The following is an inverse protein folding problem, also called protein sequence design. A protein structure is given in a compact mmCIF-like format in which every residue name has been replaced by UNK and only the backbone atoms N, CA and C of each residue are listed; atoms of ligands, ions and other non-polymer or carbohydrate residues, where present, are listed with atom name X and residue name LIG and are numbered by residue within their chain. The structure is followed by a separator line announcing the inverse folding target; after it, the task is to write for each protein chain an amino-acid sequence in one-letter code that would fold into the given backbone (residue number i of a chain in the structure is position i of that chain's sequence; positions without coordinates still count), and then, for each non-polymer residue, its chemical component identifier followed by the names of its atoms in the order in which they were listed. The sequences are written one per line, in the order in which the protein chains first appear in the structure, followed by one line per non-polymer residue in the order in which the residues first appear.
data_IF_012795895590
#
_entry.id   IF_012795895590
#
_cell.length_a   1.000
_cell.length_b   1.000
_cell.length_c   1.000
_cell.angle_alpha   90.00
_cell.angle_beta   90.00
_cell.angle_gamma   90.00
#
_symmetry.space_group_name_H-M   'P 1'
#
loop_
_entity.id
_entity.type
_entity.pdbx_description
1 polymer ?
#
# COMPACT_ATOMS: atom_id res chain seq x y z
N UNK A 1 -26.01 -21.00 6.80
CA UNK A 1 -24.61 -21.73 6.13
C UNK A 1 -23.13 -20.69 6.20
N UNK A 2 -22.63 -21.56 7.23
CA UNK A 2 -21.25 -20.79 7.53
C UNK A 2 -20.39 -20.79 6.34
N UNK A 3 -20.19 -19.70 6.16
CA UNK A 3 -18.90 -19.61 5.12
C UNK A 3 -17.40 -20.01 5.28
N UNK A 4 -17.42 -20.98 4.95
CA UNK A 4 -15.89 -22.05 5.15
C UNK A 4 -14.95 -20.56 4.85
N UNK A 5 -14.29 -20.69 5.37
CA UNK A 5 -13.03 -19.71 5.18
C UNK A 5 -11.85 -20.52 4.85
N UNK A 6 -11.85 -20.40 3.45
CA UNK A 6 -10.14 -21.16 2.80
C UNK A 6 -9.21 -20.57 3.19
N UNK A 7 -8.16 -21.38 4.00
CA UNK A 7 -6.71 -21.17 4.52
C UNK A 7 -6.72 -21.55 5.71
N UNK A 8 -5.10 -21.36 6.32
CA UNK A 8 -4.50 -21.38 7.40
C UNK A 8 -5.12 -20.89 8.39
N UNK A 9 -6.35 -21.55 9.28
CA UNK A 9 -6.67 -21.04 10.42
C UNK A 9 -5.76 -19.91 11.40
N UNK A 10 -5.05 -20.78 12.04
CA UNK A 10 -4.24 -20.04 12.51
C UNK A 10 -3.49 -18.37 11.92
N UNK A 11 -2.85 -18.87 10.15
CA UNK A 11 -2.33 -17.38 9.87
C UNK A 11 -3.27 -15.96 10.11
N UNK A 12 -4.46 -16.72 9.70
CA UNK A 12 -5.68 -15.77 9.43
C UNK A 12 -6.16 -15.23 10.64
N UNK A 13 -6.39 -15.62 12.00
CA UNK A 13 -6.23 -15.64 13.28
C UNK A 13 -5.16 -14.60 14.06
N UNK A 14 -3.83 -14.82 14.01
CA UNK A 14 -2.79 -14.43 13.48
C UNK A 14 -2.59 -12.72 13.15
N UNK A 15 -2.79 -12.47 11.94
CA UNK A 15 -2.69 -11.61 11.37
C UNK A 15 -4.52 -10.25 11.62
N UNK A 16 -5.32 -11.14 11.74
CA UNK A 16 -6.84 -10.51 12.36
C UNK A 16 -6.69 -9.68 13.81
N UNK A 17 -5.37 -10.43 14.75
CA UNK A 17 -5.40 -9.96 15.51
C UNK A 17 -4.83 -8.48 16.13
N UNK A 18 -4.15 -8.14 14.64
CA UNK A 18 -3.33 -7.32 14.28
C UNK A 18 -3.76 -5.58 14.03
N UNK A 19 -5.26 -6.23 13.74
CA UNK A 19 -6.01 -5.00 12.49
C UNK A 19 -7.09 -4.50 13.77
N UNK A 20 -6.96 -3.21 14.03
CA UNK A 20 -7.61 -2.36 14.89
C UNK A 20 -8.78 -1.51 14.64
N UNK A 21 -9.48 -1.84 13.32
CA UNK A 21 -10.95 -1.16 12.54
C UNK A 21 -11.95 -2.45 12.47
N UNK A 22 -13.19 -2.16 12.55
CA UNK A 22 -14.27 -3.34 12.66
C UNK A 22 -14.11 -3.04 10.78
N UNK A 23 -14.15 -4.01 10.25
CA UNK A 23 -13.67 -4.57 8.55
C UNK A 23 -13.10 -4.11 8.25
N UNK A 24 -12.29 -4.62 9.05
CA UNK A 24 -10.63 -3.98 8.62
C UNK A 24 -10.01 -5.55 8.07
N UNK A 25 -11.13 -6.57 7.90
CA UNK A 25 -10.78 -8.13 7.73
C UNK A 25 -11.73 -8.57 6.58
N UNK A 26 -11.48 -8.72 5.32
CA UNK A 26 -12.78 -8.64 4.63
C UNK A 26 -12.05 -10.53 3.68
N UNK A 27 -12.57 -11.34 3.96
CA UNK A 27 -12.56 -12.40 2.54
C UNK A 27 -13.22 -12.59 1.90
N UNK A 28 -12.35 -13.27 0.62
CA UNK A 28 -13.25 -12.91 -0.68
C UNK A 28 -13.42 -13.86 -1.86
N UNK A 29 -13.97 -14.60 -2.38
CA UNK A 29 -13.35 -15.63 -2.99
C UNK A 29 -14.21 -15.50 -4.50
N UNK A 30 -13.66 -15.67 -5.42
CA UNK A 30 -14.12 -15.08 -7.04
C UNK A 30 -14.74 -16.45 -7.58
N UNK A 31 -15.23 -16.26 -9.01
CA UNK A 31 -16.41 -17.32 -9.65
C UNK A 31 -15.48 -18.31 -9.94
N UNK A 32 -14.28 -18.09 -9.57
CA UNK A 32 -12.87 -19.86 -10.31
C UNK A 32 -12.33 -20.19 -8.73
N UNK A 33 -13.16 -19.54 -7.63
CA UNK A 33 -12.72 -20.45 -6.42
C UNK A 33 -11.45 -19.78 -6.02
N UNK A 34 -11.11 -18.86 -6.22
CA UNK A 34 -9.43 -18.52 -5.69
C UNK A 34 -10.00 -17.70 -4.60
N UNK A 35 -9.12 -17.81 -3.30
CA UNK A 35 -9.57 -17.11 -2.30
C UNK A 35 -8.56 -16.01 -2.05
N UNK A 36 -9.07 -14.87 -1.39
CA UNK A 36 -8.34 -13.62 -1.16
C UNK A 36 -8.76 -13.08 0.40
N UNK A 37 -7.86 -12.62 1.18
CA UNK A 37 -7.97 -12.04 2.18
C UNK A 37 -7.50 -10.96 2.30
N UNK A 38 -7.99 -10.00 2.50
CA UNK A 38 -7.67 -8.27 2.88
C UNK A 38 -7.59 -8.15 4.51
N UNK A 39 -6.78 -7.85 4.87
CA UNK A 39 -6.32 -7.17 6.22
C UNK A 39 -5.69 -5.73 5.96
N UNK A 40 -6.82 -5.06 6.91
CA UNK A 40 -6.03 -3.65 7.01
C UNK A 40 -5.43 -3.30 8.73
N UNK A 41 -4.26 -3.53 8.59
CA UNK A 41 -3.57 -3.77 10.31
C UNK A 41 -4.04 -2.15 10.67
N UNK A 42 -3.47 -2.11 11.94
CA UNK A 42 -3.88 -0.95 12.52
C UNK A 42 -2.91 -0.08 12.78
N UNK A 43 -1.35 -0.08 12.58
CA UNK A 43 -0.52 0.62 12.92
C UNK A 43 1.00 0.02 11.86
N UNK A 44 1.56 1.19 11.06
CA UNK A 44 2.63 0.51 10.27
C UNK A 44 3.58 -0.48 10.95
N UNK A 45 3.51 -0.66 12.35
CA UNK A 45 4.52 -1.29 12.97
C UNK A 45 4.47 -2.61 12.95
N UNK A 46 2.90 -2.95 13.07
CA UNK A 46 2.74 -4.05 12.98
C UNK A 46 2.71 -5.14 11.47
N UNK A 47 2.93 -4.41 10.57
CA UNK A 47 3.55 -4.89 9.66
C UNK A 47 4.68 -6.01 9.71
N UNK A 48 5.62 -5.75 10.17
CA UNK A 48 6.34 -6.92 10.26
C UNK A 48 6.43 -7.66 10.70
N UNK A 49 5.43 -8.15 12.25
CA UNK A 49 5.17 -8.69 12.88
C UNK A 49 4.18 -9.10 11.77
N UNK A 50 2.91 -8.99 11.13
CA UNK A 50 2.34 -9.79 10.21
C UNK A 50 2.96 -10.76 9.38
N UNK A 51 4.24 -10.07 8.20
CA UNK A 51 4.71 -10.83 7.71
C UNK A 51 5.95 -11.79 7.85
N UNK A 52 6.16 -11.51 9.33
CA UNK A 52 7.16 -12.71 10.18
C UNK A 52 5.72 -13.94 9.89
N UNK A 53 4.76 -13.68 10.14
CA UNK A 53 3.92 -15.19 10.09
C UNK A 53 3.96 -15.79 9.30
N UNK A 54 3.65 -14.68 8.09
CA UNK A 54 3.58 -14.61 6.28
C UNK A 54 4.82 -15.97 5.79
N UNK A 55 6.05 -15.37 6.07
CA UNK A 55 7.22 -15.86 5.92
C UNK A 55 7.48 -17.06 6.72
N UNK A 56 7.09 -17.36 7.82
CA UNK A 56 7.51 -18.46 8.40
C UNK A 56 6.46 -19.88 8.21
N UNK A 57 5.68 -19.31 7.72
CA UNK A 57 4.22 -20.18 7.05
C UNK A 57 4.93 -21.05 5.28
N UNK A 58 6.09 -19.52 5.03
CA UNK A 58 6.86 -19.68 3.39
C UNK A 58 6.10 -19.50 2.33
N UNK A 59 5.12 -18.66 3.02
CA UNK A 59 4.22 -17.69 2.05
C UNK A 59 5.57 -16.42 0.82
N UNK A 60 4.79 -16.22 -0.42
CA UNK A 60 5.49 -15.46 -1.36
C UNK A 60 5.38 -14.23 -1.38
N UNK A 61 5.96 -13.30 -1.48
CA UNK A 61 5.66 -11.83 -1.57
C UNK A 61 5.61 -11.71 -3.00
N UNK A 62 4.37 -11.38 -3.83
CA UNK A 62 3.96 -11.45 -5.05
C UNK A 62 4.29 -9.70 -5.50
N UNK A 63 4.23 -8.39 -4.79
CA UNK A 63 3.66 -7.38 -5.08
C UNK A 63 3.70 -6.55 -4.30
N UNK A 64 3.89 -5.05 -3.83
CA UNK A 64 3.55 -4.18 -3.29
C UNK A 64 3.31 -3.12 -4.23
N UNK A 65 1.68 -2.45 -3.32
CA UNK A 65 1.60 -1.32 -4.30
C UNK A 65 0.95 0.01 -3.05
N UNK A 66 1.51 0.91 -3.51
CA UNK A 66 1.24 2.17 -2.71
C UNK A 66 0.12 3.08 -3.58
N UNK A 67 -0.98 3.69 -2.91
CA UNK A 67 -1.97 4.54 -3.75
C UNK A 67 -2.16 5.76 -2.48
N UNK A 68 -2.53 6.63 -2.97
CA UNK A 68 -3.44 7.62 -2.62
C UNK A 68 -5.18 7.54 -2.65
N UNK A 69 -5.25 7.12 -1.01
CA UNK A 69 -6.79 7.24 -0.73
C UNK A 69 -7.06 8.42 -0.81
N UNK A 70 -7.55 9.31 -2.11
CA UNK A 70 -8.59 10.61 -2.23
C UNK A 70 -9.49 11.17 -1.54
N UNK A 71 -10.09 11.22 -0.37
CA UNK A 71 -10.70 11.67 0.91
C UNK A 71 -10.36 12.86 0.88
N UNK A 72 -11.37 13.83 0.21
CA UNK A 72 -11.80 15.42 0.91
C UNK A 72 -11.00 16.38 1.09
N UNK A 73 -10.00 16.36 1.88
CA UNK A 73 -9.17 17.18 2.51
C UNK A 73 -7.71 16.92 3.00
N UNK A 74 -7.33 15.29 2.98
CA UNK A 74 -5.83 14.90 3.74
C UNK A 74 -5.56 13.83 2.59
N UNK A 75 -3.94 14.11 1.86
CA UNK A 75 -3.62 12.65 1.20
C UNK A 75 -3.25 11.94 2.00
N UNK A 76 -4.12 10.88 2.25
CA UNK A 76 -3.90 9.64 3.11
C UNK A 76 -3.49 8.62 2.14
N UNK A 77 -1.89 8.11 2.39
CA UNK A 77 -1.54 6.90 1.66
C UNK A 77 -1.52 6.01 2.08
N UNK A 78 -1.96 4.59 1.66
CA UNK A 78 -2.17 2.94 1.24
C UNK A 78 -0.95 2.44 0.84
N UNK A 79 -0.50 1.65 1.47
CA UNK A 79 0.47 0.66 0.98
C UNK A 79 -0.25 -0.72 1.38
N UNK A 80 0.13 -1.49 0.05
CA UNK A 80 -0.76 -2.79 0.42
C UNK A 80 0.05 -3.99 -0.22
N UNK A 81 0.81 -4.97 0.45
CA UNK A 81 1.75 -5.87 0.50
C UNK A 81 0.84 -7.47 -0.15
N UNK A 82 1.13 -7.84 -1.28
CA UNK A 82 0.32 -9.01 -1.84
C UNK A 82 1.51 -10.02 -1.56
N UNK A 83 1.06 -11.29 -1.15
CA UNK A 83 1.51 -12.65 -0.31
C UNK A 83 0.41 -13.51 -0.76
N UNK A 84 1.17 -14.67 -1.65
CA UNK A 84 0.80 -16.09 -1.80
C UNK A 84 1.01 -17.23 -1.04
N UNK A 85 -0.26 -17.60 -0.63
CA UNK A 85 0.67 -19.25 0.35
C UNK A 85 -0.58 -20.26 -0.23
N UNK A 86 0.20 -21.48 -0.45
CA UNK A 86 -0.85 -22.57 -0.93
C UNK A 86 -2.51 -21.92 -2.17
N UNK A 87 -2.03 -20.75 -3.11
CA UNK A 87 -2.87 -20.46 -3.72
C UNK A 87 -3.81 -19.58 -3.02
N UNK A 88 -3.23 -19.47 -2.22
CA UNK A 88 -4.54 -18.15 -1.69
C UNK A 88 -3.43 -16.91 -1.22
N UNK A 89 -4.27 -15.96 -1.38
CA UNK A 89 -3.43 -14.20 -1.43
C UNK A 89 -3.77 -13.80 -0.29
N UNK A 90 -3.16 -13.20 -0.09
CA UNK A 90 -3.09 -12.77 1.31
C UNK A 90 -2.23 -11.50 1.07
N UNK A 91 -3.42 -10.12 1.68
CA UNK A 91 -3.32 -8.84 1.21
C UNK A 91 -3.22 -7.79 2.72
N UNK A 92 -1.84 -7.17 3.04
CA UNK A 92 -1.66 -6.44 3.96
C UNK A 92 -1.71 -5.17 3.80
N UNK A 93 -2.80 -4.38 4.15
CA UNK A 93 -2.71 -3.06 3.60
C UNK A 93 -2.65 -2.04 5.00
N UNK A 94 -1.86 -1.27 4.88
CA UNK A 94 -1.19 -0.60 5.71
C UNK A 94 -1.61 1.19 5.48
N UNK A 95 -2.46 1.68 6.13
CA UNK A 95 -2.53 2.92 6.15
C UNK A 95 -1.19 3.93 6.91
N UNK A 96 -0.93 5.05 6.32
CA UNK A 96 0.56 6.21 6.33
C UNK A 96 -0.20 7.11 6.73
N UNK A 97 -0.44 7.88 7.73
CA UNK A 97 -0.36 9.48 8.54
C UNK A 97 0.48 10.21 8.04
N UNK A 98 1.63 9.79 7.52
CA UNK A 98 2.96 10.78 7.07
C UNK A 98 4.00 10.98 8.28
N UNK A 99 3.36 10.43 9.56
CA UNK A 99 4.41 10.63 10.88
C UNK A 99 5.16 9.62 10.79
N UNK A 100 4.67 7.74 10.94
CA UNK A 100 5.00 6.79 11.48
C UNK A 100 5.10 6.19 9.85
N UNK A 101 6.78 5.89 9.58
CA UNK A 101 7.49 5.30 8.59
C UNK A 101 6.73 4.19 8.62
N UNK A 102 6.76 3.60 7.33
CA UNK A 102 6.51 1.87 7.03
C UNK A 102 7.99 1.00 7.55
N UNK A 103 8.09 -0.11 8.16
CA UNK A 103 9.40 -0.59 8.72
C UNK A 103 9.61 -1.65 7.38
N UNK A 104 10.43 -1.75 6.68
CA UNK A 104 10.91 -2.53 5.67
C UNK A 104 11.01 -3.74 5.80
N UNK A 105 10.28 -4.49 4.85
CA UNK A 105 10.20 -6.26 4.89
C UNK A 105 11.41 -6.84 3.92
N UNK A 106 12.16 -6.40 3.92
CA UNK A 106 13.34 -6.50 3.00
C UNK A 106 13.91 -7.75 3.81
N UNK A 107 14.54 -7.49 4.85
CA UNK A 107 15.32 -8.22 5.65
C UNK A 107 14.36 -9.98 5.85
N UNK A 108 13.44 -10.03 5.41
CA UNK A 108 12.39 -11.24 4.91
C UNK A 108 12.42 -12.02 3.74
N UNK A 109 12.01 -10.72 3.12
CA UNK A 109 11.88 -11.03 1.57
C UNK A 109 12.60 -10.60 0.88
N UNK A 110 13.63 -10.69 0.70
CA UNK A 110 14.45 -10.48 -0.36
C UNK A 110 14.43 -9.31 -1.77
N UNK A 111 12.83 -9.73 -2.56
CA UNK A 111 12.54 -9.35 -3.29
C UNK A 111 11.59 -7.90 -2.76
N UNK A 112 11.81 -7.58 -2.06
CA UNK A 112 11.24 -6.22 -1.59
C UNK A 112 11.64 -5.47 -1.56
N UNK A 113 12.82 -5.18 -1.88
CA UNK A 113 14.01 -4.35 -1.91
C UNK A 113 13.70 -3.11 -2.84
N UNK A 114 13.17 -3.96 -3.83
CA UNK A 114 13.06 -3.10 -5.36
C UNK A 114 11.65 -2.53 -4.87
N UNK A 115 10.46 -3.18 -4.61
CA UNK A 115 9.14 -2.33 -4.06
C UNK A 115 9.32 -1.53 -3.28
N UNK A 116 10.59 -1.87 -2.17
CA UNK A 116 9.95 -0.23 -1.38
C UNK A 116 11.17 0.96 -1.88
N UNK A 117 12.09 0.69 -2.70
CA UNK A 117 12.57 2.03 -3.21
C UNK A 117 11.61 2.37 -4.11
N UNK A 118 10.86 1.34 -5.21
CA UNK A 118 10.08 2.47 -6.33
C UNK A 118 8.99 2.63 -5.50
N UNK A 119 8.68 2.37 -4.28
CA UNK A 119 7.14 3.04 -3.36
C UNK A 119 7.92 4.97 -2.50
N UNK A 120 9.25 4.34 -2.43
CA UNK A 120 10.29 5.66 -1.81
C UNK A 120 10.15 6.58 -2.97
N UNK A 121 10.61 6.01 -4.50
CA UNK A 121 10.83 7.20 -5.07
C UNK A 121 9.77 8.00 -6.06
N UNK A 122 8.47 6.96 -6.32
CA UNK A 122 7.60 7.74 -6.78
C UNK A 122 6.46 7.81 -5.87
N UNK A 123 6.09 7.37 -5.01
CA UNK A 123 5.39 8.04 -4.25
C UNK A 123 5.89 8.69 -2.68
N UNK A 124 7.06 9.04 -2.68
CA UNK A 124 7.69 9.52 -1.03
C UNK A 124 7.14 9.21 -0.21
N UNK A 125 7.02 7.62 -0.33
CA UNK A 125 6.28 6.38 1.73
C UNK A 125 8.25 6.90 2.15
N UNK A 126 7.88 7.30 3.24
CA UNK A 126 8.74 6.78 4.06
C UNK A 126 8.82 5.44 4.52
N UNK A 127 10.33 4.74 4.50
CA UNK A 127 10.23 3.57 4.75
C UNK A 127 11.08 3.66 5.97
N UNK A 128 11.63 2.64 7.10
CA UNK A 128 12.03 2.49 7.86
C UNK A 128 13.16 1.36 7.82
N UNK A 129 14.30 1.39 8.22
CA UNK A 129 15.72 0.13 8.75
C UNK A 129 15.59 -0.18 7.28
N UNK A 130 15.10 -0.08 5.66
CA UNK A 130 15.94 -0.49 4.54
C UNK A 130 17.32 -0.66 4.39
N UNK A 131 17.84 -1.75 3.73
CA UNK A 131 18.92 -1.94 3.76
C UNK A 131 19.63 -1.20 2.67
N UNK A 132 19.17 -0.79 1.62
CA UNK A 132 19.64 0.41 0.95
C UNK A 132 18.76 1.03 0.06
N UNK A 133 18.68 2.41 0.68
CA UNK A 133 17.40 3.44 0.82
C UNK A 133 17.78 4.19 -0.61
N UNK A 134 18.38 4.26 -1.83
CA UNK A 134 18.77 4.61 -2.57
C UNK A 134 17.57 4.87 -3.61
N UNK A 135 17.79 5.91 -4.49
CA UNK A 135 16.90 5.86 -5.76
C UNK A 135 17.21 4.85 -6.60
N UNK A 136 15.77 4.36 -7.30
CA UNK A 136 16.13 3.22 -8.08
C UNK A 136 16.48 3.59 -9.81
N UNK A 137 15.58 4.66 -10.23
CA UNK A 137 15.35 5.01 -11.69
C UNK A 137 15.23 6.54 -12.16
N UNK A 138 14.36 6.89 -11.36
CA UNK A 138 14.07 8.13 -11.73
C UNK A 138 15.38 9.17 -11.73
N UNK A 139 15.13 10.26 -12.56
CA UNK A 139 16.64 11.00 -12.74
C UNK A 139 16.90 11.82 -11.77
N UNK A 140 18.08 12.13 -10.92
CA UNK A 140 18.00 12.92 -9.91
C UNK A 140 17.29 14.28 -10.20
N UNK A 141 17.25 14.67 -10.68
CA UNK A 141 17.00 16.17 -10.90
C UNK A 141 15.17 16.19 -10.65
N UNK A 142 14.83 15.22 -10.67
CA UNK A 142 12.92 15.12 -10.12
C UNK A 142 13.07 14.47 -8.46
N UNK A 143 11.90 15.67 -8.00
CA UNK A 143 12.08 15.11 -6.61
C UNK A 143 11.01 13.96 -6.42
N UNK A 144 11.20 13.51 -5.45
CA UNK A 144 10.27 12.12 -4.87
C UNK A 144 8.93 12.16 -4.36
N UNK A 145 8.55 11.22 -4.66
CA UNK A 145 6.96 11.78 -4.33
C UNK A 145 6.26 12.31 -6.17
N UNK A 146 6.65 12.30 -6.86
CA UNK A 146 6.55 12.94 -8.31
C UNK A 146 4.86 12.49 -8.99
N UNK A 147 4.49 11.60 -8.37
CA UNK A 147 3.09 10.95 -8.47
C UNK A 147 2.07 11.68 -7.58
N UNK A 148 2.50 12.38 -6.51
CA UNK A 148 1.77 12.48 -5.74
C UNK A 148 1.21 14.49 -6.06
N UNK A 149 2.31 14.92 -6.86
CA UNK A 149 2.21 16.10 -7.94
C UNK A 149 1.82 16.02 -9.49
N UNK A 150 1.97 15.14 -9.77
CA UNK A 150 1.34 14.92 -10.98
C UNK A 150 -0.20 14.78 -11.31
N UNK A 151 -0.36 15.54 -12.44
CA UNK A 151 -1.79 15.82 -13.03
C UNK A 151 -1.58 14.52 -14.12
N UNK A 152 -2.86 13.42 -13.59
CA UNK A 152 -3.24 12.92 -14.68
C UNK A 152 -2.92 12.96 -15.75
N UNK A 153 -2.99 12.85 -16.88
CA UNK A 153 -2.98 12.30 -18.31
C UNK A 153 -4.37 13.07 -18.88
N UNK A 154 -5.54 11.85 -18.69
CA UNK A 154 -6.88 11.62 -18.76
C UNK A 154 -7.31 12.97 -18.30
N UNK A 155 -6.75 13.34 -17.05
CA UNK A 155 -7.37 15.00 -16.68
C UNK A 155 -7.10 15.82 -17.47
N UNK A 156 -5.73 16.12 -17.84
CA UNK A 156 -4.79 17.29 -18.46
C UNK A 156 -5.68 17.15 -20.07
N UNK A 157 -6.10 16.18 -20.43
CA UNK A 157 -6.71 15.71 -21.93
C UNK A 157 -8.15 16.20 -21.84
N UNK A 158 -8.83 16.11 -20.71
CA UNK A 158 -10.53 15.95 -20.58
C UNK A 158 -10.74 17.30 -20.38
N UNK A 159 -9.65 18.45 -19.57
CA UNK A 159 -9.59 19.45 -18.90
C UNK A 159 -9.36 20.26 -20.44
N UNK A 160 -9.13 20.17 -21.63
CA UNK A 160 -9.20 20.96 -22.61
C UNK A 160 -10.96 21.10 -22.86
N UNK A 161 -12.00 20.70 -22.42
CA UNK A 161 -13.14 20.69 -22.05
C UNK A 161 -13.91 20.92 -21.48
N UNK A 162 -13.34 21.21 -20.25
CA UNK A 162 -14.04 21.49 -18.80
C UNK A 162 -12.70 22.72 -17.95
N UNK A 163 -13.59 23.45 -17.17
CA UNK A 163 -12.74 24.24 -16.44
C UNK A 163 -12.10 23.91 -14.91
N UNK A 164 -12.51 22.64 -14.69
CA UNK A 164 -12.01 22.24 -13.38
C UNK A 164 -10.39 22.20 -13.29
N UNK A 165 -9.61 22.25 -14.54
CA UNK A 165 -8.03 22.19 -13.96
C UNK A 165 -7.88 23.81 -13.75
N UNK A 166 -8.43 24.51 -14.73
CA UNK A 166 -7.81 25.71 -14.05
C UNK A 166 -8.86 26.18 -12.50
N UNK A 167 -9.78 26.06 -12.07
CA UNK A 167 -10.16 26.06 -11.21
C UNK A 167 -9.17 25.24 -9.90
N UNK A 168 -8.72 24.03 -10.02
CA UNK A 168 -8.32 23.29 -9.09
C UNK A 168 -6.31 23.99 -9.21
N UNK A 169 -6.26 24.56 -10.10
CA UNK A 169 -4.55 25.39 -10.03
C UNK A 169 -4.80 26.78 -9.16
N UNK A 170 -5.85 27.78 -9.63
CA UNK A 170 -6.54 28.79 -9.08
C UNK A 170 -6.60 28.54 -7.69
N UNK A 171 -7.19 27.25 -7.09
CA UNK A 171 -7.21 26.96 -5.97
C UNK A 171 -5.87 26.55 -4.91
N UNK A 172 -5.00 25.88 -5.81
CA UNK A 172 -3.98 25.26 -4.99
C UNK A 172 -2.86 26.78 -4.95
N UNK A 173 -3.14 27.79 -5.52
CA UNK A 173 -2.46 29.06 -5.47
C UNK A 173 -3.37 30.28 -4.43
N UNK A 174 -4.63 29.87 -4.06
CA UNK A 174 -5.01 30.78 -2.90
C UNK A 174 -4.78 30.34 -1.79
N UNK A 175 -4.29 28.98 -1.12
CA UNK A 175 -3.64 28.31 -0.07
C UNK A 175 -2.56 29.60 0.52
N UNK A 176 -2.83 30.12 1.84
CA UNK A 176 -1.30 30.82 2.09
C UNK A 176 -0.77 29.35 2.89
N UNK A 177 0.65 30.03 2.57
CA UNK A 177 1.52 29.15 3.30
C UNK A 177 1.55 29.03 4.76
#
# INVERSE_FOLDING_TARGET
MQETIRGDVHIIQSITALCDETGAVRHSVDSFSNAFHWFRLGTPRMLTQATAVLHDAGARLCMATAYNRRHLNEPMQEVCYHFELSGILYNLTVTLNGECPVPSISPLFANADWHEREMMELYGVKVADHPNPQRLFLDEKLDAGILNQAVPLSIMMNSACTTDLWERILKDREKPE
#
